data_IF_778575108157
#
_entry.id   IF_778575108157
#
_cell.length_a   1.000
_cell.length_b   1.000
_cell.length_c   1.000
_cell.angle_alpha   90.00
_cell.angle_beta   90.00
_cell.angle_gamma   90.00
#
_symmetry.space_group_name_H-M   'P 1'
#
loop_
_entity.id
_entity.type
_entity.pdbx_description
1 polymer ?
#
# COMPACT_ATOMS: atom_id res chain seq x y z
N UNK A 1 -16.38 -39.49 -51.92
CA UNK A 1 -15.93 -39.23 -52.93
C UNK A 1 -14.91 -38.03 -53.14
N UNK A 2 -13.45 -38.00 -52.34
CA UNK A 2 -13.03 -37.43 -52.29
C UNK A 2 -12.16 -36.89 -53.50
N UNK A 3 -12.47 -36.25 -54.66
CA UNK A 3 -11.62 -35.59 -55.31
C UNK A 3 -10.53 -34.84 -55.06
N UNK A 4 -9.39 -35.15 -55.75
CA UNK A 4 -7.84 -34.75 -55.01
C UNK A 4 -7.89 -33.52 -56.44
N UNK A 5 -7.40 -32.40 -55.69
CA UNK A 5 -6.84 -31.37 -56.33
C UNK A 5 -5.33 -31.62 -56.52
N UNK A 6 -4.91 -31.64 -57.85
CA UNK A 6 -3.13 -30.98 -57.72
C UNK A 6 -2.79 -30.38 -57.30
N UNK A 7 -1.66 -30.60 -56.10
CA UNK A 7 -0.70 -29.57 -55.21
C UNK A 7 0.35 -29.86 -56.37
N UNK A 8 0.77 -28.74 -57.24
CA UNK A 8 1.75 -27.98 -58.00
C UNK A 8 2.72 -27.46 -57.01
N UNK A 9 3.43 -28.22 -56.96
CA UNK A 9 4.96 -27.88 -55.77
C UNK A 9 5.52 -27.40 -56.40
N UNK A 10 5.76 -26.12 -57.15
CA UNK A 10 6.53 -25.54 -58.17
C UNK A 10 7.76 -25.37 -56.95
N UNK A 11 8.57 -26.27 -57.28
CA UNK A 11 10.20 -25.66 -56.26
C UNK A 11 11.03 -24.69 -57.60
N UNK A 12 10.42 -23.09 -56.57
CA UNK A 12 11.42 -22.28 -57.00
C UNK A 12 12.56 -22.38 -56.24
N UNK A 13 13.92 -22.50 -57.20
CA UNK A 13 15.40 -22.66 -56.95
C UNK A 13 16.09 -21.83 -56.65
N UNK A 14 15.64 -20.26 -56.51
CA UNK A 14 15.99 -19.37 -55.89
C UNK A 14 15.75 -18.39 -54.51
N UNK A 15 14.87 -19.27 -53.66
CA UNK A 15 14.78 -18.71 -52.57
C UNK A 15 16.68 -18.69 -51.87
N UNK A 16 16.93 -17.97 -51.83
CA UNK A 16 18.24 -17.30 -51.10
C UNK A 16 17.51 -17.72 -49.49
N UNK A 17 17.81 -18.12 -48.52
CA UNK A 17 17.29 -18.43 -47.11
C UNK A 17 18.18 -17.56 -46.75
N UNK A 18 18.24 -16.12 -46.75
CA UNK A 18 18.90 -15.20 -45.60
C UNK A 18 18.70 -15.88 -44.48
N UNK A 19 20.18 -15.96 -43.48
CA UNK A 19 19.63 -16.54 -42.39
C UNK A 19 18.69 -15.29 -40.85
N UNK A 20 18.01 -15.93 -40.24
CA UNK A 20 17.17 -15.38 -39.81
C UNK A 20 18.13 -14.13 -39.37
N UNK A 21 17.86 -13.01 -38.93
CA UNK A 21 18.05 -11.34 -38.34
C UNK A 21 18.24 -12.29 -36.80
N UNK A 22 18.93 -12.49 -36.19
CA UNK A 22 19.09 -12.64 -34.99
C UNK A 22 19.32 -11.65 -34.01
N UNK A 23 17.76 -11.01 -33.72
CA UNK A 23 17.53 -10.24 -32.60
C UNK A 23 18.16 -10.45 -31.61
N UNK A 24 19.41 -9.80 -31.93
CA UNK A 24 20.23 -9.81 -30.19
C UNK A 24 19.01 -9.23 -29.20
N UNK A 25 18.02 -10.25 -28.48
CA UNK A 25 17.71 -9.45 -27.22
C UNK A 25 18.02 -9.22 -26.26
N UNK A 26 18.45 -8.06 -26.49
CA UNK A 26 18.94 -6.97 -24.91
C UNK A 26 18.72 -7.82 -23.70
N UNK A 27 19.60 -8.41 -22.68
CA UNK A 27 18.85 -9.37 -21.78
C UNK A 27 19.25 -8.36 -20.85
N UNK A 28 19.68 -6.71 -20.87
CA UNK A 28 19.56 -5.59 -20.44
C UNK A 28 18.43 -5.50 -19.41
N UNK A 29 17.19 -5.91 -19.43
CA UNK A 29 16.24 -5.97 -17.88
C UNK A 29 16.41 -6.32 -16.55
N UNK A 30 17.46 -7.29 -16.48
CA UNK A 30 17.08 -7.83 -15.04
C UNK A 30 17.91 -6.89 -14.11
N UNK A 31 18.82 -6.27 -14.19
CA UNK A 31 19.49 -5.00 -13.19
C UNK A 31 18.72 -4.08 -12.78
N UNK A 32 17.78 -3.28 -14.02
CA UNK A 32 17.68 -1.86 -13.34
C UNK A 32 16.31 -2.23 -12.68
N UNK A 33 15.51 -3.24 -12.73
CA UNK A 33 14.61 -3.74 -11.90
C UNK A 33 15.13 -4.33 -10.90
N UNK A 34 15.80 -4.88 -10.44
CA UNK A 34 16.48 -5.22 -9.23
C UNK A 34 16.67 -3.91 -8.50
N UNK A 35 17.44 -2.84 -9.04
CA UNK A 35 17.94 -1.68 -8.57
C UNK A 35 16.23 -1.16 -7.67
N UNK A 36 15.66 -0.73 -9.01
CA UNK A 36 14.49 -0.14 -8.57
C UNK A 36 13.79 -0.56 -7.15
N UNK A 37 13.13 -2.18 -7.42
CA UNK A 37 13.11 -2.64 -6.18
C UNK A 37 13.16 -2.32 -4.45
N UNK A 38 14.89 -2.13 -4.76
CA UNK A 38 15.69 -2.13 -4.04
C UNK A 38 15.68 -0.74 -3.27
N UNK A 39 15.59 0.15 -3.69
CA UNK A 39 14.90 1.63 -3.73
C UNK A 39 13.84 1.86 -3.03
N UNK A 40 13.20 0.99 -3.83
CA UNK A 40 11.28 1.01 -2.33
C UNK A 40 11.89 0.79 -1.45
N UNK A 41 12.20 -0.38 -1.50
CA UNK A 41 12.52 -1.40 0.35
C UNK A 41 12.89 -0.37 1.29
N UNK A 42 14.46 -0.05 0.35
CA UNK A 42 15.37 0.77 1.38
C UNK A 42 14.03 2.10 1.87
N UNK A 43 13.52 2.95 1.01
CA UNK A 43 12.30 3.69 1.29
C UNK A 43 11.88 3.13 2.42
N UNK A 44 10.75 2.31 2.38
CA UNK A 44 9.69 1.76 3.37
C UNK A 44 11.04 1.99 4.46
N UNK A 45 11.73 0.83 4.15
CA UNK A 45 12.62 0.66 5.74
C UNK A 45 12.89 1.82 6.46
N UNK A 46 13.10 3.06 5.91
CA UNK A 46 13.82 4.61 6.74
C UNK A 46 12.61 4.83 7.00
N UNK A 47 11.34 5.13 6.01
CA UNK A 47 9.81 5.34 7.07
C UNK A 47 9.29 4.47 8.12
N UNK A 48 9.49 2.88 7.89
CA UNK A 48 9.23 1.90 9.06
C UNK A 48 10.09 2.61 10.50
N UNK A 49 11.59 2.77 10.22
CA UNK A 49 12.25 3.30 11.21
C UNK A 49 11.57 4.11 12.40
N UNK A 50 11.52 5.43 10.87
CA UNK A 50 10.91 6.70 12.05
C UNK A 50 9.51 6.69 12.82
N UNK A 51 8.63 5.83 11.78
CA UNK A 51 7.06 5.26 12.01
C UNK A 51 7.37 4.71 13.30
N UNK A 52 8.01 3.48 14.07
CA UNK A 52 8.87 2.70 15.14
C UNK A 52 9.27 3.76 16.04
N UNK A 53 9.89 4.49 15.68
CA UNK A 53 10.68 5.63 16.95
C UNK A 53 9.27 6.51 17.36
N UNK A 54 8.57 6.77 16.27
CA UNK A 54 7.39 7.89 16.94
C UNK A 54 6.33 7.13 17.14
N UNK A 55 6.19 5.91 17.38
CA UNK A 55 5.13 5.28 18.28
C UNK A 55 5.83 4.93 19.33
N UNK A 56 6.84 4.60 19.88
CA UNK A 56 7.71 4.32 20.83
C UNK A 56 7.59 5.55 21.45
N UNK A 57 8.34 6.84 21.06
CA UNK A 57 8.22 8.06 22.11
C UNK A 57 6.42 8.21 22.68
N UNK A 58 5.64 8.43 21.79
CA UNK A 58 4.63 7.87 22.44
C UNK A 58 4.13 7.00 23.45
N UNK A 59 4.43 5.53 23.15
CA UNK A 59 3.85 4.49 24.23
C UNK A 59 4.65 4.72 25.64
N UNK A 60 5.91 5.63 25.45
CA UNK A 60 7.10 5.45 26.28
C UNK A 60 5.95 6.42 27.65
N UNK A 61 5.70 8.17 26.87
CA UNK A 61 5.06 8.63 27.27
C UNK A 61 4.12 8.78 28.21
N UNK A 62 3.00 7.22 27.61
CA UNK A 62 2.10 7.31 28.49
C UNK A 62 1.72 5.34 28.96
N UNK A 63 3.02 5.53 30.08
CA UNK A 63 2.49 3.86 30.04
C UNK A 63 1.22 3.30 30.34
N UNK A 64 1.29 2.04 30.00
CA UNK A 64 -0.07 1.33 30.30
C UNK A 64 -0.40 0.96 31.69
N UNK A 65 -1.23 0.81 32.08
CA UNK A 65 -1.65 0.75 33.64
C UNK A 65 -1.84 -0.88 33.47
N UNK A 66 -2.12 -2.12 34.23
CA UNK A 66 -2.69 -3.33 33.73
C UNK A 66 -4.12 -3.31 34.31
N UNK A 67 -4.74 -3.81 33.60
CA UNK A 67 -6.53 -3.67 33.56
C UNK A 67 -7.20 -2.39 33.43
N UNK A 68 -6.51 -1.65 32.57
CA UNK A 68 -7.28 0.06 32.39
C UNK A 68 -7.06 -0.58 30.27
N UNK A 69 -8.09 0.27 29.93
CA UNK A 69 -8.04 0.51 28.46
C UNK A 69 -6.67 0.82 28.01
N UNK A 70 -5.76 0.60 26.64
CA UNK A 70 -4.80 0.89 26.39
C UNK A 70 -4.60 2.37 25.44
N UNK A 71 -4.70 3.29 26.03
CA UNK A 71 -5.16 4.43 25.50
C UNK A 71 -4.13 4.94 24.62
N UNK A 72 -3.06 4.48 25.27
CA UNK A 72 -1.77 5.14 23.95
C UNK A 72 -1.50 4.04 22.30
N UNK A 73 -1.89 3.12 22.68
CA UNK A 73 -2.19 2.15 21.62
C UNK A 73 -3.40 2.59 20.94
N UNK A 74 -4.46 2.92 21.66
CA UNK A 74 -6.08 3.05 21.18
C UNK A 74 -5.63 4.80 20.24
N UNK A 75 -4.69 5.30 20.87
CA UNK A 75 -4.63 7.03 20.02
C UNK A 75 -3.55 6.68 18.74
N UNK A 76 -2.49 6.10 19.04
CA UNK A 76 -1.32 5.51 17.84
C UNK A 76 -2.54 5.01 16.84
N UNK A 77 -3.19 3.98 17.32
CA UNK A 77 -3.80 3.53 15.71
C UNK A 77 -5.15 4.10 15.35
N UNK A 78 -5.64 4.73 15.98
CA UNK A 78 -6.59 5.79 15.57
C UNK A 78 -6.24 6.91 14.80
N UNK A 79 -4.92 7.62 15.52
CA UNK A 79 -4.39 8.79 14.39
C UNK A 79 -3.49 8.05 13.51
N UNK A 80 -3.47 6.81 13.55
CA UNK A 80 -2.71 6.09 12.37
C UNK A 80 -3.86 5.71 11.07
N UNK A 81 -4.47 5.17 11.35
CA UNK A 81 -5.95 4.83 10.21
C UNK A 81 -6.38 6.33 9.86
N UNK A 82 -6.71 7.51 10.62
CA UNK A 82 -7.37 8.61 9.68
C UNK A 82 -5.85 9.22 8.69
N UNK A 83 -4.50 9.35 9.32
CA UNK A 83 -3.30 9.60 8.38
C UNK A 83 -3.22 8.94 6.91
N UNK A 84 -3.65 7.24 7.14
CA UNK A 84 -3.64 6.36 6.27
C UNK A 84 -4.56 6.73 5.53
N UNK A 85 -5.46 6.82 5.87
CA UNK A 85 -7.08 7.55 4.97
C UNK A 85 -6.78 8.89 4.31
N UNK A 86 -6.57 9.67 4.76
CA UNK A 86 -5.86 10.67 4.96
C UNK A 86 -4.82 10.71 3.55
N UNK A 87 -4.11 10.16 3.45
CA UNK A 87 -2.71 10.06 2.35
C UNK A 87 -2.73 9.29 1.65
N UNK A 88 -3.52 8.37 1.71
CA UNK A 88 -4.02 7.29 0.42
C UNK A 88 -4.86 8.12 -0.43
N UNK A 89 -6.11 9.14 0.15
CA UNK A 89 -7.16 10.05 -0.67
C UNK A 89 -6.04 11.41 -1.52
N UNK A 90 -4.56 12.34 -0.67
CA UNK A 90 -4.24 12.89 -0.95
C UNK A 90 -3.57 12.29 -2.11
N UNK A 91 -2.57 11.42 -2.00
CA UNK A 91 -1.89 10.87 -3.37
C UNK A 91 -2.34 10.48 -4.44
N UNK A 92 -3.84 10.39 -4.36
CA UNK A 92 -4.37 9.92 -5.68
C UNK A 92 -4.63 11.87 -6.66
N UNK A 93 -4.84 12.32 -6.28
CA UNK A 93 -4.33 14.35 -6.48
C UNK A 93 -2.81 14.36 -6.69
N UNK A 94 -2.16 14.48 -6.40
CA UNK A 94 -0.37 14.64 -6.46
C UNK A 94 0.28 13.80 -7.51
N UNK A 95 1.06 14.59 -8.51
CA UNK A 95 1.95 13.75 -9.58
C UNK A 95 2.41 12.29 -8.93
N UNK A 96 2.53 11.95 -9.76
CA UNK A 96 3.04 10.10 -9.36
C UNK A 96 4.01 10.44 -9.28
N UNK A 97 4.41 9.79 -7.99
CA UNK A 97 5.88 9.64 -6.85
C UNK A 97 5.66 8.68 -6.58
N UNK A 98 6.98 7.19 -6.76
CA UNK A 98 6.90 6.01 -7.10
C UNK A 98 7.35 5.91 -5.75
N UNK A 99 7.96 6.51 -4.80
CA UNK A 99 8.68 6.70 -3.49
C UNK A 99 7.32 7.46 -2.17
N UNK A 100 6.73 7.82 -2.75
CA UNK A 100 5.60 8.73 -1.54
C UNK A 100 5.13 7.64 -0.87
N UNK A 101 3.71 7.04 -1.81
CA UNK A 101 3.45 6.12 -1.18
C UNK A 101 3.61 4.94 -0.40
N UNK A 102 5.00 4.13 -0.96
CA UNK A 102 5.77 2.99 -0.16
C UNK A 102 6.31 3.92 1.30
N UNK A 103 6.54 5.03 1.27
CA UNK A 103 7.50 5.51 2.23
C UNK A 103 6.39 6.05 3.16
N UNK A 104 5.74 6.74 2.68
CA UNK A 104 4.44 7.35 4.17
C UNK A 104 3.67 6.52 4.43
N UNK A 105 2.78 5.68 3.41
CA UNK A 105 1.87 4.36 3.64
C UNK A 105 2.58 3.61 4.20
N UNK A 106 2.93 2.52 3.74
CA UNK A 106 3.65 1.84 4.06
C UNK A 106 4.92 1.51 5.01
N UNK A 107 5.40 2.47 4.89
CA UNK A 107 6.81 2.88 5.66
C UNK A 107 6.45 3.47 7.14
N UNK A 108 6.26 4.45 7.36
CA UNK A 108 5.90 5.85 8.05
C UNK A 108 4.49 4.93 9.06
N UNK A 109 3.37 4.86 8.27
CA UNK A 109 2.25 4.76 9.05
C UNK A 109 2.22 3.23 9.77
N UNK A 110 2.96 2.01 8.88
CA UNK A 110 3.13 0.82 9.00
C UNK A 110 3.93 0.56 9.95
N UNK A 111 4.72 1.25 10.44
CA UNK A 111 5.36 1.15 11.66
C UNK A 111 5.08 2.10 12.84
N UNK A 112 4.60 3.04 12.35
CA UNK A 112 3.83 3.92 13.48
C UNK A 112 2.68 2.82 14.10
N UNK A 113 1.50 2.59 13.32
CA UNK A 113 0.16 1.73 13.60
C UNK A 113 1.21 0.43 14.35
N UNK A 114 0.23 -0.29 15.55
CA UNK A 114 0.85 -1.40 15.83
C UNK A 114 -0.71 -2.58 15.86
N UNK A 115 -1.05 -3.72 15.26
CA UNK A 115 -1.66 -4.73 15.32
C UNK A 115 -0.99 -5.48 16.72
N UNK A 116 0.07 -6.18 16.62
CA UNK A 116 0.69 -7.22 17.67
C UNK A 116 0.69 -6.03 19.39
N UNK A 117 0.66 -5.40 19.48
CA UNK A 117 0.93 -4.73 20.70
C UNK A 117 -0.72 -4.85 21.05
N UNK A 118 -1.63 -4.14 20.25
CA UNK A 118 -3.18 -4.05 20.49
C UNK A 118 -3.80 -5.77 20.71
N UNK A 119 -3.31 -6.74 19.96
CA UNK A 119 -4.05 -7.72 19.78
C UNK A 119 -3.44 -8.86 21.34
N UNK A 120 -1.95 -8.04 21.72
CA UNK A 120 -1.68 -8.74 22.84
C UNK A 120 -2.46 -8.06 24.37
N UNK A 121 -3.06 -7.04 24.45
CA UNK A 121 -3.58 -5.92 25.10
C UNK A 121 -5.07 -6.32 25.16
N UNK A 122 -5.79 -7.19 24.04
CA UNK A 122 -6.87 -7.60 23.96
C UNK A 122 -6.66 -8.53 24.76
N UNK A 123 -5.79 -9.22 24.71
CA UNK A 123 -6.04 -11.01 25.38
C UNK A 123 -5.56 -11.20 26.69
N UNK A 124 -5.03 -10.13 27.38
CA UNK A 124 -4.49 -9.62 28.85
C UNK A 124 -5.64 -8.79 29.34
N UNK A 125 -6.34 -8.08 28.64
CA UNK A 125 -7.72 -7.72 29.62
C UNK A 125 -8.41 -8.73 29.33
N UNK A 126 -8.99 -9.54 28.31
CA UNK A 126 -9.71 -10.73 28.45
C UNK A 126 -9.73 -11.59 29.17
N UNK A 127 -8.22 -11.57 29.80
CA UNK A 127 -8.48 -12.73 30.70
C UNK A 127 -8.96 -12.07 32.17
N UNK A 128 -8.64 -10.95 32.33
CA UNK A 128 -9.45 -10.23 33.75
C UNK A 128 -10.76 -9.65 33.60
N UNK A 129 -10.97 -8.84 32.43
CA UNK A 129 -11.89 -7.84 32.57
C UNK A 129 -12.50 -8.04 30.77
N UNK A 130 -13.35 -8.96 30.60
CA UNK A 130 -13.67 -9.68 29.17
C UNK A 130 -14.65 -8.60 28.31
N UNK A 131 -15.45 -7.96 29.30
CA UNK A 131 -16.40 -6.94 28.78
C UNK A 131 -15.55 -5.73 28.06
N UNK A 132 -14.65 -5.29 29.30
CA UNK A 132 -13.65 -4.02 28.68
C UNK A 132 -12.89 -4.68 27.63
N UNK A 133 -12.39 -5.87 27.22
CA UNK A 133 -11.94 -6.21 26.24
C UNK A 133 -12.76 -6.36 24.83
N UNK A 134 -13.51 -6.65 24.93
CA UNK A 134 -14.74 -6.76 23.71
C UNK A 134 -15.16 -5.29 23.45
N UNK A 135 -15.16 -4.54 24.27
CA UNK A 135 -15.26 -2.72 24.31
C UNK A 135 -14.28 -2.36 23.36
N UNK A 136 -13.00 -2.83 23.99
CA UNK A 136 -11.88 -1.82 23.20
C UNK A 136 -11.54 -2.56 22.01
N UNK A 137 -11.89 -4.07 21.97
CA UNK A 137 -11.83 -4.28 20.58
C UNK A 137 -12.78 -3.87 19.51
N UNK A 138 -13.78 -4.02 20.08
CA UNK A 138 -15.68 -3.02 18.36
C UNK A 138 -14.61 -1.99 18.52
N UNK A 139 -14.24 -0.58 19.60
CA UNK A 139 -14.21 0.81 19.56
C UNK A 139 -13.17 0.42 18.48
N UNK A 140 -11.76 0.05 18.80
CA UNK A 140 -10.50 0.33 18.18
C UNK A 140 -10.96 0.16 16.55
N UNK A 141 -11.52 -1.29 16.32
CA UNK A 141 -11.74 -1.68 14.93
C UNK A 141 -12.79 -0.52 14.11
N UNK A 142 -13.81 -0.16 15.42
CA UNK A 142 -14.97 0.60 14.63
C UNK A 142 -14.39 1.97 14.59
N UNK A 143 -13.70 3.08 15.37
CA UNK A 143 -13.55 3.78 15.54
C UNK A 143 -11.98 4.54 14.17
N UNK A 144 -11.08 3.10 14.37
CA UNK A 144 -10.25 2.91 13.07
C UNK A 144 -10.31 3.29 11.77
N UNK A 145 -11.84 2.14 11.29
CA UNK A 145 -12.04 2.22 10.06
C UNK A 145 -12.97 3.64 10.02
N UNK A 146 -13.76 4.63 11.06
CA UNK A 146 -14.19 5.91 10.89
C UNK A 146 -13.52 6.56 10.88
N UNK A 147 -12.01 6.82 11.50
CA UNK A 147 -11.02 7.35 10.80
C UNK A 147 -10.41 7.79 9.83
N UNK A 148 -10.63 6.92 9.37
CA UNK A 148 -9.62 6.38 7.78
C UNK A 148 -10.79 7.11 6.77
N UNK A 149 -11.86 7.24 7.23
CA UNK A 149 -12.85 7.08 6.11
C UNK A 149 -13.13 8.87 6.03
N UNK A 150 -12.89 9.51 7.89
CA UNK A 150 -13.19 10.75 7.84
C UNK A 150 -11.49 11.67 7.26
N UNK A 151 -10.51 10.57 7.45
CA UNK A 151 -9.44 11.20 6.78
C UNK A 151 -9.19 11.22 5.25
N UNK A 152 -9.70 10.29 4.75
CA UNK A 152 -10.34 10.13 3.17
C UNK A 152 -11.31 11.43 2.72
N UNK A 153 -12.02 11.86 3.53
CA UNK A 153 -13.29 13.09 3.46
C UNK A 153 -13.05 14.36 3.45
N UNK A 154 -11.82 14.29 4.36
CA UNK A 154 -11.34 15.67 4.60
C UNK A 154 -10.20 16.07 3.75
N UNK A 155 -9.81 15.09 2.75
CA UNK A 155 -8.82 15.71 1.48
C UNK A 155 -10.29 16.00 0.28
N UNK A 156 -11.07 15.46 0.28
CA UNK A 156 -12.18 15.30 -0.94
C UNK A 156 -12.79 16.78 -0.72
N UNK A 157 -12.98 17.10 0.60
CA UNK A 157 -13.46 18.71 1.33
C UNK A 157 -12.53 19.88 0.63
N UNK A 158 -11.41 19.43 1.31
CA UNK A 158 -10.22 20.58 1.19
C UNK A 158 -9.85 20.45 -0.51
N UNK A 159 -9.35 20.13 -0.84
CA UNK A 159 -9.08 19.65 -2.15
C UNK A 159 -9.88 18.98 -3.53
N UNK A 160 -10.78 19.77 -3.89
CA UNK A 160 -11.91 19.13 -4.78
C UNK A 160 -10.92 18.92 -5.95
N UNK A 161 -11.31 18.18 -6.97
CA UNK A 161 -10.72 17.61 -8.58
C UNK A 161 -10.94 19.26 -9.05
N UNK A 162 -10.05 19.38 -10.07
CA UNK A 162 -10.27 20.55 -10.73
C UNK A 162 -11.44 19.41 -11.66
N UNK A 163 -12.15 21.01 -12.59
CA UNK A 163 -13.15 20.10 -13.18
C UNK A 163 -13.29 20.17 -14.83
N UNK A 164 -12.70 18.77 -15.01
CA UNK A 164 -11.86 18.39 -16.13
C UNK A 164 -13.03 17.99 -17.28
N UNK A 165 -14.39 18.08 -16.86
CA UNK A 165 -15.27 17.71 -17.46
C UNK A 165 -15.97 18.65 -18.64
N UNK A 166 -15.74 19.33 -18.34
CA UNK A 166 -16.11 20.98 -19.67
C UNK A 166 -15.68 21.29 -20.59
N UNK A 167 -14.61 20.20 -21.17
CA UNK A 167 -13.95 20.44 -22.53
C UNK A 167 -14.25 19.25 -23.11
N UNK A 168 -15.59 18.20 -23.13
CA UNK A 168 -15.96 17.45 -24.14
C UNK A 168 -17.51 17.72 -24.28
N UNK A 169 -17.66 18.48 -24.63
CA UNK A 169 -18.86 19.38 -25.57
C UNK A 169 -18.53 20.26 -26.72
N UNK A 170 -18.02 19.51 -27.52
CA UNK A 170 -17.77 20.08 -28.53
C UNK A 170 -17.40 19.15 -29.70
#
# INVERSE_FOLDING_TARGET
RWKGLPVDIGFDSDTTISPPHTSRVHLRHGSDNSRRKFDIVAVIGVGGALGTLARYGIATTFPVTPQQIPWATLAINLSGSFLLGFMLAATERLPPNRFLRPFLAVGVLGGFTTFSTFAVEVVQLFRERPWIALSYLATSCGLGVLCALVGSMAVHRFYPRPLDHLSKGE
#
